data_IF_937755873477
#
_entry.id   IF_937755873477
#
_cell.length_a   1.000
_cell.length_b   1.000
_cell.length_c   1.000
_cell.angle_alpha   90.00
_cell.angle_beta   90.00
_cell.angle_gamma   90.00
#
_symmetry.space_group_name_H-M   'P 1'
#
loop_
_entity.id
_entity.type
_entity.pdbx_description
1 polymer ?
#
# COMPACT_ATOMS: atom_id res chain seq x y z
N UNK A 1 28.95 -29.72 -0.74
CA UNK A 1 28.99 -28.26 -1.82
C UNK A 1 27.76 -27.23 -2.21
N UNK A 2 27.26 -26.35 -1.84
CA UNK A 2 26.91 -25.35 -2.27
C UNK A 2 27.07 -25.26 -3.78
N UNK A 3 26.36 -24.69 -4.43
CA UNK A 3 26.67 -24.60 -5.90
C UNK A 3 27.36 -23.04 -5.95
N UNK A 4 28.23 -23.44 -7.70
CA UNK A 4 29.36 -21.72 -7.51
C UNK A 4 28.08 -20.49 -7.36
N UNK A 5 26.78 -20.37 -7.61
CA UNK A 5 25.73 -19.49 -7.55
C UNK A 5 24.81 -19.30 -6.46
N UNK A 6 25.11 -19.90 -5.14
CA UNK A 6 24.24 -19.98 -3.90
C UNK A 6 25.02 -19.79 -3.12
N UNK A 7 24.65 -18.76 -2.36
CA UNK A 7 25.44 -17.74 -1.18
C UNK A 7 24.47 -18.01 -0.20
N UNK A 8 25.13 -18.26 1.15
CA UNK A 8 24.22 -17.61 2.92
C UNK A 8 25.59 -16.51 2.97
N UNK A 9 24.43 -15.64 3.64
CA UNK A 9 25.37 -14.57 4.15
C UNK A 9 25.84 -14.51 5.83
N UNK A 10 25.67 -15.88 6.15
CA UNK A 10 26.41 -16.43 7.40
C UNK A 10 27.72 -17.05 7.00
N UNK A 11 27.62 -17.90 6.03
CA UNK A 11 28.78 -18.75 5.59
C UNK A 11 29.64 -18.02 4.77
N UNK A 12 29.40 -16.33 4.59
CA UNK A 12 30.75 -15.89 3.76
C UNK A 12 31.44 -15.39 4.32
N UNK A 13 33.01 -14.72 3.59
CA UNK A 13 33.92 -15.12 4.96
C UNK A 13 34.50 -13.08 4.77
N UNK A 14 34.04 -12.36 4.15
CA UNK A 14 34.32 -11.12 4.03
C UNK A 14 32.76 -10.10 5.18
N UNK A 15 33.53 -9.29 6.00
CA UNK A 15 32.62 -8.90 7.11
C UNK A 15 31.68 -9.35 7.83
N UNK A 16 30.69 -9.14 8.55
CA UNK A 16 29.60 -10.04 8.96
C UNK A 16 28.34 -9.32 9.40
N UNK A 17 27.22 -10.17 8.82
CA UNK A 17 26.04 -9.96 8.51
C UNK A 17 25.03 -9.84 9.64
N UNK A 18 25.43 -9.58 11.17
CA UNK A 18 24.72 -9.04 12.40
C UNK A 18 25.30 -7.90 12.87
N UNK A 19 26.25 -7.47 11.96
CA UNK A 19 27.05 -5.75 12.15
C UNK A 19 26.38 -5.29 10.85
N UNK A 20 27.42 -5.47 9.27
CA UNK A 20 26.54 -5.33 8.38
C UNK A 20 26.17 -6.09 7.40
N UNK A 21 25.19 -6.76 7.24
CA UNK A 21 24.66 -7.24 6.25
C UNK A 21 24.53 -6.56 4.80
N UNK A 22 24.71 -5.22 4.94
CA UNK A 22 24.66 -4.50 3.39
C UNK A 22 26.24 -5.14 2.86
N UNK A 23 27.39 -4.69 3.88
CA UNK A 23 28.90 -5.17 2.73
C UNK A 23 28.77 -6.65 2.72
N UNK A 24 28.05 -7.30 3.42
CA UNK A 24 28.24 -9.01 3.57
C UNK A 24 27.09 -9.24 1.55
N UNK A 25 26.70 -8.24 1.43
CA UNK A 25 25.33 -8.66 0.56
C UNK A 25 26.11 -7.76 -0.95
N UNK A 26 26.58 -6.75 -0.60
CA UNK A 26 27.67 -6.02 -1.47
C UNK A 26 28.82 -6.85 -2.29
N UNK A 27 29.50 -7.41 -1.24
CA UNK A 27 30.91 -8.50 -1.52
C UNK A 27 30.66 -9.69 -2.41
N UNK A 28 29.42 -10.34 -2.24
CA UNK A 28 28.75 -11.13 -2.82
C UNK A 28 28.44 -10.77 -4.17
N UNK A 29 27.95 -9.70 -4.41
CA UNK A 29 27.46 -9.49 -5.39
C UNK A 29 28.92 -8.62 -6.74
N UNK A 30 29.90 -8.56 -5.77
CA UNK A 30 31.41 -8.26 -6.19
C UNK A 30 31.88 -9.56 -7.14
N UNK A 31 31.88 -10.79 -5.96
CA UNK A 31 32.54 -12.26 -6.48
C UNK A 31 31.15 -12.72 -7.87
N UNK A 32 30.15 -12.02 -7.57
CA UNK A 32 29.39 -12.63 -8.90
C UNK A 32 29.61 -11.95 -9.91
N UNK A 33 29.80 -10.89 -10.13
CA UNK A 33 30.52 -9.82 -11.39
C UNK A 33 31.53 -10.24 -11.47
N UNK A 34 33.08 -10.61 -10.64
CA UNK A 34 33.92 -11.30 -10.63
C UNK A 34 34.16 -12.26 -11.85
N UNK A 35 33.26 -13.25 -11.06
CA UNK A 35 33.32 -14.61 -12.19
C UNK A 35 32.44 -14.70 -13.08
N UNK A 36 31.37 -14.01 -13.37
CA UNK A 36 30.42 -14.02 -14.56
C UNK A 36 30.57 -13.00 -15.62
N UNK A 37 31.60 -12.78 -15.97
CA UNK A 37 32.50 -11.74 -16.64
C UNK A 37 31.84 -12.03 -18.11
N UNK A 38 31.58 -12.95 -18.98
CA UNK A 38 31.35 -13.26 -19.98
C UNK A 38 30.09 -13.36 -20.58
N UNK A 39 28.96 -12.85 -21.95
CA UNK A 39 27.77 -12.99 -21.90
C UNK A 39 27.25 -13.58 -22.46
N UNK A 40 28.28 -14.48 -23.29
CA UNK A 40 28.10 -15.18 -24.75
C UNK A 40 29.17 -16.23 -25.04
N UNK A 41 29.29 -17.54 -23.95
CA UNK A 41 30.10 -18.60 -24.33
C UNK A 41 28.92 -19.94 -24.21
N UNK A 42 28.90 -20.31 -24.94
CA UNK A 42 28.36 -21.65 -25.41
C UNK A 42 27.19 -21.71 -25.01
N UNK A 43 26.66 -20.46 -25.56
CA UNK A 43 24.70 -20.22 -24.99
C UNK A 43 24.58 -19.77 -23.57
N UNK A 44 25.59 -19.01 -23.00
CA UNK A 44 25.69 -18.96 -21.70
C UNK A 44 26.52 -17.65 -21.51
N UNK A 45 26.25 -17.21 -19.83
CA UNK A 45 27.28 -16.48 -19.23
C UNK A 45 27.11 -15.78 -17.77
N UNK A 46 25.99 -14.74 -17.54
CA UNK A 46 25.85 -14.19 -16.90
C UNK A 46 24.33 -14.70 -16.26
N UNK A 47 24.35 -16.03 -15.36
CA UNK A 47 22.77 -16.49 -14.87
C UNK A 47 22.45 -15.99 -13.89
N UNK A 48 23.21 -14.93 -12.94
CA UNK A 48 23.01 -14.34 -11.78
C UNK A 48 23.35 -15.54 -11.07
N UNK A 49 22.34 -14.97 -9.55
CA UNK A 49 22.79 -16.09 -8.59
C UNK A 49 21.86 -15.60 -7.38
N UNK A 50 21.65 -16.76 -6.44
CA UNK A 50 20.43 -16.25 -4.96
C UNK A 50 21.83 -16.55 -4.02
N UNK A 51 21.35 -15.23 -3.16
CA UNK A 51 21.67 -15.16 -2.02
C UNK A 51 20.73 -15.52 -0.66
N UNK A 52 21.01 -16.21 0.23
CA UNK A 52 19.78 -16.86 1.31
C UNK A 52 20.52 -15.88 2.72
N UNK A 53 19.18 -15.35 2.98
CA UNK A 53 19.46 -14.72 4.78
C UNK A 53 18.82 -16.09 5.48
N UNK A 54 19.59 -16.48 6.43
CA UNK A 54 18.69 -17.23 7.19
C UNK A 54 17.73 -16.73 8.57
N UNK A 55 16.99 -17.40 9.01
CA UNK A 55 16.57 -16.42 10.27
C UNK A 55 17.63 -15.74 10.93
N UNK A 56 17.41 -14.77 11.82
CA UNK A 56 18.57 -13.72 12.47
C UNK A 56 18.18 -12.32 12.19
N UNK A 57 18.52 -11.52 13.24
CA UNK A 57 18.77 -10.00 13.34
C UNK A 57 19.93 -9.63 12.51
N UNK A 58 19.74 -9.07 11.43
CA UNK A 58 21.20 -8.51 10.44
C UNK A 58 21.25 -6.70 10.31
N UNK A 59 22.19 -6.10 11.03
CA UNK A 59 22.23 -4.72 10.74
C UNK A 59 22.39 -4.48 9.30
N UNK A 60 22.06 -3.57 9.33
CA UNK A 60 22.39 -3.10 7.44
C UNK A 60 22.18 -1.47 7.62
N UNK A 61 24.19 -1.04 7.82
CA UNK A 61 24.49 0.04 7.74
C UNK A 61 24.92 0.72 6.55
N UNK A 62 25.48 -0.41 5.47
CA UNK A 62 25.53 0.06 3.92
C UNK A 62 24.78 -0.06 3.04
N UNK A 63 24.24 0.92 2.41
CA UNK A 63 23.17 0.12 1.43
C UNK A 63 23.45 -0.68 0.06
N UNK A 64 22.65 -1.83 -0.06
CA UNK A 64 23.19 -2.65 -1.34
C UNK A 64 22.53 -2.35 -2.01
N UNK A 65 23.74 -2.21 -3.27
CA UNK A 65 23.10 -1.85 -4.89
C UNK A 65 23.69 -3.00 -5.79
N UNK A 66 21.97 -2.90 -6.23
CA UNK A 66 22.11 -3.95 -7.20
C UNK A 66 22.29 -3.96 -8.48
N UNK A 67 23.18 -4.33 -9.34
CA UNK A 67 22.97 -3.96 -10.96
C UNK A 67 23.27 -4.93 -11.35
N UNK A 68 22.64 -6.07 -11.36
CA UNK A 68 22.83 -7.02 -11.94
C UNK A 68 21.15 -8.06 -12.25
N UNK A 69 21.38 -8.30 -13.56
CA UNK A 69 19.92 -9.61 -13.65
C UNK A 69 19.97 -10.69 -12.94
N UNK A 70 18.57 -11.48 -13.09
CA UNK A 70 18.51 -12.76 -12.39
C UNK A 70 19.23 -12.79 -11.20
N UNK A 71 19.46 -11.71 -10.26
CA UNK A 71 19.50 -12.25 -8.42
C UNK A 71 18.25 -12.43 -8.07
N UNK A 72 18.20 -13.58 -6.85
CA UNK A 72 18.08 -13.73 -6.00
C UNK A 72 18.24 -13.13 -4.69
N UNK A 73 17.70 -12.68 -3.94
CA UNK A 73 17.95 -12.31 -2.82
C UNK A 73 16.31 -13.13 -1.65
N UNK A 74 17.10 -14.42 -0.79
CA UNK A 74 15.77 -15.08 -0.38
C UNK A 74 16.33 -15.09 1.00
N UNK A 75 15.06 -15.60 1.73
CA UNK A 75 15.35 -15.65 3.22
C UNK A 75 14.18 -16.91 3.91
N UNK A 76 13.44 -16.96 5.19
CA UNK A 76 12.89 -18.30 5.22
C UNK A 76 11.69 -17.63 6.67
N UNK A 77 11.02 -16.62 6.31
CA UNK A 77 10.18 -15.82 6.98
C UNK A 77 9.83 -14.46 7.16
N UNK A 78 8.80 -14.02 6.89
CA UNK A 78 8.66 -12.72 6.19
C UNK A 78 8.24 -12.11 8.02
N UNK A 79 8.11 -12.83 8.96
CA UNK A 79 9.09 -12.43 10.40
C UNK A 79 8.16 -11.07 10.86
N UNK A 80 6.80 -10.68 10.25
CA UNK A 80 5.78 -9.58 11.14
C UNK A 80 5.62 -9.57 12.25
N UNK A 81 5.67 -8.56 13.26
CA UNK A 81 4.83 -8.35 14.00
C UNK A 81 4.69 -6.57 14.46
N UNK A 82 3.33 -6.49 15.51
CA UNK A 82 2.92 -4.65 15.39
C UNK A 82 4.12 -4.37 16.06
N UNK A 83 4.62 -3.63 16.06
CA UNK A 83 5.75 -2.59 16.42
C UNK A 83 4.78 -1.63 17.00
N UNK A 84 3.92 -0.75 16.19
CA UNK A 84 2.56 0.00 16.31
C UNK A 84 2.00 -0.31 17.86
N UNK A 85 1.92 -1.63 17.76
CA UNK A 85 1.18 -1.98 18.96
C UNK A 85 2.09 -2.16 20.51
N UNK A 86 3.22 -2.32 20.22
CA UNK A 86 4.18 -2.37 21.09
C UNK A 86 4.83 -0.85 21.31
N UNK A 87 5.12 -0.38 20.65
CA UNK A 87 5.40 0.99 20.72
C UNK A 87 4.51 2.23 21.53
N UNK A 88 2.75 1.79 21.55
CA UNK A 88 2.20 2.75 22.16
C UNK A 88 1.67 1.79 23.19
N UNK A 89 2.23 0.24 23.84
CA UNK A 89 2.20 -0.13 24.93
C UNK A 89 3.26 0.55 26.55
N UNK A 90 2.51 0.89 27.18
CA UNK A 90 3.71 1.12 29.00
C UNK A 90 5.06 0.61 28.04
N UNK A 91 6.19 1.20 28.27
CA UNK A 91 7.61 0.42 28.22
C UNK A 91 7.42 -0.41 29.81
N UNK A 92 6.94 -0.01 30.79
CA UNK A 92 7.03 -0.85 31.74
C UNK A 92 6.53 -2.70 31.54
N UNK A 93 5.67 -2.48 30.81
CA UNK A 93 4.92 -3.67 30.22
C UNK A 93 5.53 -4.74 29.63
N UNK A 94 6.66 -4.28 28.59
CA UNK A 94 7.34 -4.82 27.68
C UNK A 94 8.39 -6.12 28.18
N UNK A 95 8.73 -5.75 29.41
CA UNK A 95 9.67 -7.07 30.37
C UNK A 95 8.64 -8.26 30.50
N UNK A 96 7.43 -8.17 29.90
CA UNK A 96 6.67 -9.52 30.43
C UNK A 96 5.86 -10.01 28.60
N UNK A 97 6.56 -9.33 27.95
CA UNK A 97 6.30 -9.79 26.72
C UNK A 97 7.52 -11.05 26.57
N UNK A 98 6.35 -12.05 25.39
CA UNK A 98 7.05 -12.57 24.85
C UNK A 98 8.44 -12.18 23.87
N UNK A 99 7.88 -11.51 23.20
CA UNK A 99 8.95 -10.87 22.40
C UNK A 99 8.90 -9.15 21.66
N UNK A 100 9.49 -8.72 21.70
CA UNK A 100 9.13 -7.09 21.31
C UNK A 100 9.80 -6.60 19.96
N UNK A 101 10.04 -8.04 18.97
CA UNK A 101 10.81 -7.21 17.98
C UNK A 101 10.06 -7.89 16.63
N UNK A 102 10.25 -7.42 15.28
CA UNK A 102 10.26 -8.41 13.95
C UNK A 102 10.98 -9.26 14.32
N UNK A 103 11.01 -10.61 13.35
CA UNK A 103 11.79 -11.73 13.20
C UNK A 103 12.06 -12.21 12.24
N UNK A 104 11.96 -13.56 11.75
CA UNK A 104 12.37 -14.48 10.84
C UNK A 104 13.54 -14.09 10.21
N UNK A 105 13.59 -13.79 8.99
CA UNK A 105 15.12 -13.65 7.79
C UNK A 105 15.24 -11.75 8.27
N UNK A 106 15.38 -11.16 8.87
CA UNK A 106 15.48 -9.81 9.67
C UNK A 106 16.38 -8.67 9.03
N UNK A 107 16.60 -7.92 8.53
CA UNK A 107 17.28 -6.90 7.91
C UNK A 107 16.66 -5.59 8.81
N UNK A 108 17.66 -5.15 9.88
CA UNK A 108 17.85 -3.85 10.69
C UNK A 108 18.09 -2.55 9.76
N UNK A 109 17.02 -2.06 9.31
CA UNK A 109 17.69 -0.67 8.28
C UNK A 109 18.35 0.47 9.25
N UNK A 110 19.55 0.24 9.67
CA UNK A 110 20.38 1.15 10.06
C UNK A 110 21.12 2.57 9.63
N UNK A 111 20.36 2.39 8.20
CA UNK A 111 20.31 3.98 7.15
C UNK A 111 20.34 5.58 8.63
N UNK A 112 21.20 6.51 7.86
CA UNK A 112 20.80 7.56 8.87
C UNK A 112 20.48 8.97 7.80
N UNK A 113 19.35 8.96 6.85
CA UNK A 113 19.44 9.75 6.21
C UNK A 113 18.94 11.34 6.03
N UNK A 114 19.75 11.92 5.60
CA UNK A 114 20.08 13.78 6.11
C UNK A 114 18.87 13.85 5.57
N UNK A 115 18.62 15.22 6.44
CA UNK A 115 17.63 16.59 5.91
C UNK A 115 17.84 16.98 4.07
N UNK A 116 17.15 16.64 3.39
CA UNK A 116 17.28 17.13 1.82
C UNK A 116 17.86 15.69 1.02
N UNK A 117 18.57 14.66 1.41
CA UNK A 117 18.86 13.40 0.70
C UNK A 117 17.61 13.41 -0.13
N UNK A 118 17.95 12.44 -1.23
CA UNK A 118 17.44 12.06 -2.33
C UNK A 118 16.98 10.97 -1.46
N UNK A 119 15.70 10.20 -1.85
CA UNK A 119 14.92 9.20 -1.19
C UNK A 119 15.68 7.82 -1.16
N UNK A 120 16.23 7.72 -2.56
CA UNK A 120 17.14 6.14 -2.52
C UNK A 120 18.23 6.44 -1.75
N UNK A 121 18.86 7.27 -0.44
CA UNK A 121 20.08 7.28 -0.16
C UNK A 121 19.47 6.52 1.15
N UNK A 122 18.53 6.45 1.52
CA UNK A 122 17.72 5.46 2.82
C UNK A 122 17.35 4.74 2.12
N UNK A 123 17.47 3.87 1.25
CA UNK A 123 16.95 2.61 0.77
C UNK A 123 17.79 1.54 0.95
N UNK A 124 16.99 0.37 1.59
CA UNK A 124 18.14 -0.56 2.57
C UNK A 124 18.63 -1.17 1.00
N UNK A 125 17.61 -1.69 0.17
CA UNK A 125 18.31 -2.21 -1.38
C UNK A 125 17.93 -1.11 -2.16
N UNK A 126 18.84 -0.31 -3.03
CA UNK A 126 19.10 0.05 -4.50
C UNK A 126 19.15 -0.58 -5.46
N UNK A 127 18.28 -0.73 -6.34
CA UNK A 127 18.87 -1.29 -7.76
C UNK A 127 18.49 -0.02 -9.29
N UNK A 128 20.04 -0.30 -9.57
CA UNK A 128 20.21 0.33 -10.36
C UNK A 128 21.24 0.10 -11.66
N UNK A 129 20.45 0.31 -12.78
CA UNK A 129 21.69 -0.28 -13.67
C UNK A 129 20.91 0.62 -14.94
N UNK A 130 21.85 1.66 -15.30
CA UNK A 130 21.80 2.02 -16.77
C UNK A 130 22.55 1.64 -17.87
N UNK A 131 21.90 1.61 -19.43
CA UNK A 131 21.97 1.01 -19.98
C UNK A 131 21.05 0.09 -20.94
N UNK A 132 21.93 -1.08 -21.84
CA UNK A 132 21.26 -2.12 -22.30
C UNK A 132 21.35 -3.74 -22.28
N UNK A 133 20.62 -4.14 -21.96
CA UNK A 133 19.10 -4.57 -22.19
C UNK A 133 18.78 -3.99 -20.51
N UNK A 134 17.58 -3.63 -20.19
CA UNK A 134 17.04 -3.27 -18.91
C UNK A 134 17.46 -4.03 -17.93
N UNK A 135 17.35 -4.05 -16.81
CA UNK A 135 17.41 -4.91 -15.33
C UNK A 135 16.16 -5.70 -15.54
N UNK A 136 16.61 -6.78 -15.94
CA UNK A 136 15.50 -8.42 -15.56
C UNK A 136 15.51 -9.36 -14.16
N UNK A 137 14.30 -9.44 -14.14
CA UNK A 137 14.31 -10.72 -13.34
C UNK A 137 14.87 -10.96 -11.60
N UNK A 138 15.51 -9.86 -10.81
CA UNK A 138 15.66 -9.78 -9.93
C UNK A 138 14.62 -10.64 -9.15
N UNK A 139 14.66 -11.07 -7.59
CA UNK A 139 13.78 -11.55 -7.04
C UNK A 139 14.05 -11.27 -5.63
N UNK A 140 13.02 -10.77 -5.12
CA UNK A 140 12.89 -10.45 -3.56
C UNK A 140 12.00 -11.46 -2.99
N UNK A 141 12.46 -12.66 -2.00
CA UNK A 141 11.62 -13.35 -1.45
C UNK A 141 11.62 -14.20 0.12
N UNK A 142 10.79 -14.04 0.78
CA UNK A 142 10.83 -14.65 1.93
C UNK A 142 11.73 -13.93 2.86
N UNK A 143 11.58 -12.85 3.23
CA UNK A 143 12.30 -12.03 4.28
C UNK A 143 12.07 -10.74 4.99
N UNK A 144 12.18 -9.86 5.77
CA UNK A 144 11.92 -9.25 6.73
C UNK A 144 13.04 -7.82 6.48
N UNK A 145 12.46 -6.96 6.48
CA UNK A 145 12.90 -5.23 6.31
C UNK A 145 12.34 -4.52 7.30
N UNK A 146 12.83 -4.14 8.28
CA UNK A 146 12.44 -3.15 9.38
C UNK A 146 13.17 -2.18 9.28
N UNK A 147 12.29 -1.30 9.32
CA UNK A 147 12.92 0.00 10.03
C UNK A 147 13.07 1.07 11.09
N UNK A 148 12.95 -0.06 12.08
CA UNK A 148 13.06 0.01 13.83
C UNK A 148 11.65 0.98 14.16
N UNK A 149 12.27 2.09 13.99
CA UNK A 149 12.07 3.20 14.84
C UNK A 149 11.23 4.57 13.59
N UNK A 150 10.16 5.18 14.07
CA UNK A 150 10.14 6.61 13.34
C UNK A 150 10.49 7.41 13.66
N UNK A 151 10.32 8.76 13.34
CA UNK A 151 11.28 9.69 14.22
C UNK A 151 10.22 10.86 14.63
N UNK A 152 10.56 11.67 15.36
CA UNK A 152 9.51 13.19 15.16
C UNK A 152 9.56 14.02 13.96
N UNK A 153 8.92 14.37 13.20
CA UNK A 153 9.01 15.34 12.29
C UNK A 153 7.92 16.48 12.83
N UNK A 154 6.75 16.35 13.09
CA UNK A 154 6.06 17.56 13.95
C UNK A 154 5.84 17.71 15.48
N UNK A 155 6.37 19.19 15.37
CA UNK A 155 6.87 19.59 16.99
C UNK A 155 5.03 19.53 17.52
N UNK A 156 4.23 19.51 17.44
CA UNK A 156 2.85 19.64 17.49
C UNK A 156 2.56 18.21 18.20
N UNK A 157 3.59 17.21 17.83
CA UNK A 157 2.96 15.68 18.36
C UNK A 157 4.36 15.34 18.94
N UNK A 158 4.01 14.57 20.13
CA UNK A 158 5.10 14.22 21.29
C UNK A 158 5.25 12.75 21.14
N UNK A 159 4.47 11.88 20.10
CA UNK A 159 4.91 10.79 19.74
C UNK A 159 5.67 10.28 18.19
N UNK A 160 6.78 10.42 18.46
CA UNK A 160 7.75 10.14 17.16
C UNK A 160 7.18 8.81 16.56
N UNK A 161 6.85 7.50 17.41
CA UNK A 161 6.50 5.90 16.41
C UNK A 161 5.02 6.17 15.92
N UNK A 162 4.23 7.48 16.20
CA UNK A 162 3.12 7.08 15.09
C UNK A 162 3.40 8.00 13.95
N UNK A 163 4.31 8.69 14.15
CA UNK A 163 4.22 9.90 12.56
C UNK A 163 4.70 9.58 11.02
N UNK A 164 5.15 7.90 11.40
CA UNK A 164 5.47 7.34 9.61
C UNK A 164 6.39 7.86 9.42
N UNK A 165 7.68 8.84 9.46
CA UNK A 165 8.39 9.18 9.64
C UNK A 165 9.96 8.43 9.62
N UNK A 166 11.15 8.43 8.68
CA UNK A 166 12.32 8.06 9.04
C UNK A 166 13.05 8.06 7.48
N UNK A 167 12.83 8.41 7.03
CA UNK A 167 13.57 8.36 5.54
C UNK A 167 14.01 7.29 4.92
N UNK A 168 13.75 6.38 5.22
CA UNK A 168 13.63 4.84 5.32
C UNK A 168 13.23 3.89 4.14
N UNK A 169 13.88 3.78 3.03
CA UNK A 169 13.18 2.63 1.96
C UNK A 169 13.67 1.51 2.49
N UNK A 170 12.34 0.32 2.36
CA UNK A 170 12.80 -1.01 2.21
C UNK A 170 13.57 -1.32 0.53
N UNK A 171 12.40 -1.48 -0.48
CA UNK A 171 13.71 -1.68 -1.48
C UNK A 171 13.32 -0.47 -2.79
N UNK A 172 14.37 0.46 -3.29
CA UNK A 172 14.21 1.07 -4.09
C UNK A 172 15.00 0.84 -5.28
N UNK A 173 13.71 0.78 -6.49
CA UNK A 173 14.26 0.16 -7.91
C UNK A 173 13.74 1.51 -9.40
N UNK A 174 15.28 1.84 -9.20
CA UNK A 174 15.40 3.55 -10.22
C UNK A 174 15.22 3.78 -11.49
N UNK A 175 16.12 2.02 -11.78
CA UNK A 175 16.15 1.85 -13.42
C UNK A 175 15.27 1.22 -14.00
N UNK A 176 14.42 1.43 -14.98
CA UNK A 176 13.86 0.56 -16.28
C UNK A 176 14.08 -0.96 -16.02
N UNK A 177 12.98 -1.56 -15.53
CA UNK A 177 13.18 -3.25 -15.16
C UNK A 177 11.84 -3.78 -16.07
N UNK A 178 12.70 -5.06 -16.03
CA UNK A 178 11.35 -6.01 -16.65
C UNK A 178 11.50 -7.61 -15.71
N UNK A 179 10.57 -8.04 -15.03
CA UNK A 179 9.43 -9.01 -14.93
C UNK A 179 10.51 -9.57 -13.93
N UNK A 180 10.61 -8.21 -12.46
CA UNK A 180 10.82 -8.32 -11.17
C UNK A 180 9.80 -9.38 -10.63
N UNK A 181 10.18 -9.37 -9.44
CA UNK A 181 9.01 -10.22 -8.52
C UNK A 181 9.63 -9.64 -7.22
N UNK A 182 8.65 -9.20 -6.04
CA UNK A 182 8.79 -9.22 -4.92
C UNK A 182 7.86 -9.80 -4.12
N UNK A 183 7.95 -10.99 -3.30
CA UNK A 183 6.95 -11.88 -3.10
C UNK A 183 7.10 -12.68 -1.46
N UNK A 184 6.19 -12.91 -0.50
CA UNK A 184 6.71 -13.54 1.04
C UNK A 184 6.99 -12.34 1.51
N UNK A 185 7.14 -11.08 1.32
CA UNK A 185 8.24 -10.26 1.85
C UNK A 185 7.62 -9.64 3.10
N UNK A 186 7.96 -9.57 4.47
CA UNK A 186 7.59 -8.98 5.48
C UNK A 186 8.41 -7.38 5.36
N UNK A 187 7.65 -6.20 5.45
CA UNK A 187 8.16 -4.97 5.27
C UNK A 187 7.45 -3.89 6.51
N UNK A 188 8.00 -3.29 7.38
CA UNK A 188 7.49 -2.88 8.43
C UNK A 188 8.32 -1.53 8.89
N UNK A 189 7.57 -0.83 9.60
CA UNK A 189 8.14 0.42 10.08
C UNK A 189 9.02 1.31 9.23
N UNK A 190 9.28 1.82 8.13
CA UNK A 190 9.69 2.23 6.99
C UNK A 190 9.20 3.18 6.39
N UNK A 191 9.27 4.60 5.99
CA UNK A 191 8.59 5.83 5.35
C UNK A 191 8.24 5.52 4.14
N UNK A 192 8.56 4.37 3.63
CA UNK A 192 8.73 3.78 1.73
C UNK A 192 9.20 2.36 2.20
N UNK A 193 7.45 1.31 2.14
CA UNK A 193 8.05 0.07 1.77
C UNK A 193 8.94 -0.46 0.54
N UNK A 194 8.16 -0.10 -0.65
CA UNK A 194 8.81 -0.63 -1.71
C UNK A 194 8.29 0.57 -2.78
N UNK A 195 9.78 1.31 -3.56
CA UNK A 195 9.59 2.59 -4.39
C UNK A 195 10.20 2.07 -5.73
N UNK A 196 9.07 1.47 -6.74
CA UNK A 196 9.20 1.27 -8.39
C UNK A 196 9.06 2.28 -9.43
N UNK A 197 10.29 2.29 -10.35
CA UNK A 197 10.69 3.33 -10.96
C UNK A 197 9.93 2.51 -12.19
N UNK A 198 9.70 2.74 -13.65
CA UNK A 198 9.53 2.24 -15.01
C UNK A 198 9.51 0.97 -15.19
N UNK A 199 8.48 -0.07 -14.58
CA UNK A 199 8.00 -1.03 -14.44
C UNK A 199 7.29 -1.80 -15.97
N UNK A 200 8.18 -3.47 -15.84
CA UNK A 200 7.96 -3.66 -16.75
C UNK A 200 7.53 -5.22 -16.54
N UNK A 201 5.90 -5.78 -17.12
CA UNK A 201 5.69 -7.14 -16.55
C UNK A 201 6.10 -7.79 -15.32
N UNK A 202 5.99 -6.34 -13.99
CA UNK A 202 6.32 -6.94 -12.61
C UNK A 202 5.27 -7.45 -12.05
N UNK A 203 6.05 -8.49 -11.04
CA UNK A 203 4.86 -9.09 -9.93
C UNK A 203 5.32 -8.60 -8.69
N UNK A 204 4.48 -7.97 -7.65
CA UNK A 204 4.14 -8.06 -6.43
C UNK A 204 3.10 -8.64 -5.85
N UNK A 205 3.82 -10.04 -5.40
CA UNK A 205 2.31 -10.77 -4.88
C UNK A 205 2.83 -11.77 -3.24
N UNK A 206 2.12 -11.82 -2.76
CA UNK A 206 1.81 -12.70 -1.38
C UNK A 206 2.96 -12.15 -0.36
N UNK A 207 2.47 -10.70 -0.12
CA UNK A 207 3.18 -9.95 0.47
C UNK A 207 2.38 -9.66 1.74
N UNK A 208 3.36 -9.46 3.19
CA UNK A 208 2.64 -8.64 4.33
C UNK A 208 3.36 -7.16 4.37
N UNK A 209 3.04 -6.20 4.05
CA UNK A 209 3.62 -4.55 4.17
C UNK A 209 2.30 -3.62 4.94
N UNK A 210 3.07 -3.47 5.71
CA UNK A 210 2.37 -2.68 6.83
C UNK A 210 3.08 -1.84 7.83
N UNK A 211 2.51 -1.10 8.55
CA UNK A 211 2.76 -0.35 9.25
C UNK A 211 4.25 0.88 8.84
N UNK A 212 3.78 1.28 7.36
CA UNK A 212 5.20 1.71 6.50
C UNK A 212 4.03 2.90 6.55
N UNK A 213 4.92 4.09 6.10
CA UNK A 213 4.61 5.54 5.95
C UNK A 213 3.68 5.36 4.28
N UNK A 214 4.33 4.86 3.24
CA UNK A 214 4.10 4.05 2.52
C UNK A 214 4.47 2.15 2.18
N UNK A 215 3.37 1.99 1.17
CA UNK A 215 3.31 0.57 1.11
C UNK A 215 4.40 0.37 -0.26
N UNK A 216 3.35 0.24 -1.32
CA UNK A 216 3.64 0.37 -2.46
C UNK A 216 3.29 1.33 -3.26
N UNK A 217 4.72 1.38 -4.39
CA UNK A 217 4.62 3.01 -5.05
C UNK A 217 5.56 2.85 -6.15
N UNK A 218 4.25 2.66 -7.51
CA UNK A 218 4.24 2.47 -8.81
C UNK A 218 5.00 3.72 -9.53
N UNK A 219 5.71 4.33 -9.63
CA UNK A 219 6.45 5.91 -9.73
C UNK A 219 6.98 5.77 -11.77
N UNK A 220 6.73 7.23 -11.92
CA UNK A 220 7.14 7.08 -13.30
C UNK A 220 6.47 6.62 -14.66
N UNK A 221 6.59 5.61 -15.03
CA UNK A 221 5.61 5.08 -15.84
C UNK A 221 6.11 3.55 -15.85
N UNK A 222 4.67 2.48 -16.66
CA UNK A 222 4.76 1.25 -16.80
C UNK A 222 3.71 0.34 -17.22
N UNK A 223 4.16 -1.26 -17.63
CA UNK A 223 2.72 -1.75 -18.01
C UNK A 223 2.95 -3.19 -17.57
N UNK A 224 1.76 -3.58 -18.02
CA UNK A 224 1.72 -5.68 -17.67
C UNK A 224 1.82 -5.52 -16.40
N UNK A 225 1.82 -4.75 -15.59
CA UNK A 225 2.28 -5.18 -13.46
C UNK A 225 1.33 -5.86 -13.17
N UNK A 226 1.07 -6.55 -11.99
CA UNK A 226 0.18 -6.82 -10.83
C UNK A 226 0.90 -6.56 -9.68
N UNK A 227 -0.28 -6.70 -8.90
CA UNK A 227 -0.22 -6.20 -6.97
C UNK A 227 -1.26 -7.37 -7.06
N UNK A 228 -1.04 -8.34 -6.62
CA UNK A 228 -1.77 -9.36 -6.19
C UNK A 228 -1.53 -10.28 -4.45
N UNK A 229 -2.62 -10.67 -4.24
CA UNK A 229 -2.54 -11.31 -2.71
C UNK A 229 -2.30 -10.40 -1.65
N UNK A 230 -1.78 -9.55 -1.94
CA UNK A 230 -1.32 -8.99 -0.53
C UNK A 230 -1.92 -8.26 0.46
N UNK A 231 -1.04 -8.51 2.13
CA UNK A 231 -2.06 -7.70 3.27
C UNK A 231 -1.26 -6.64 3.32
N UNK A 232 -1.84 -5.23 3.26
CA UNK A 232 -1.18 -3.95 3.23
C UNK A 232 -1.60 -2.96 4.55
N UNK A 233 -1.27 -2.22 5.04
CA UNK A 233 -1.71 -0.97 6.22
C UNK A 233 -0.55 -0.24 6.09
N UNK A 234 -1.11 0.74 5.62
CA UNK A 234 -0.38 2.15 5.09
C UNK A 234 -0.30 3.07 6.63
N UNK A 235 0.33 4.17 6.40
CA UNK A 235 0.39 5.55 7.34
C UNK A 235 -0.73 6.55 6.55
N UNK A 236 -0.82 7.57 7.84
CA UNK A 236 -2.23 8.83 7.66
C UNK A 236 -1.92 9.69 6.02
N UNK A 237 -0.30 9.59 6.03
CA UNK A 237 0.00 10.54 5.25
C UNK A 237 0.79 10.00 4.45
N UNK A 238 0.31 8.37 3.49
CA UNK A 238 1.20 7.58 2.68
C UNK A 238 -0.03 6.87 1.97
N UNK A 239 0.81 6.22 0.83
CA UNK A 239 -0.20 5.37 0.28
C UNK A 239 -0.25 3.93 0.40
N UNK A 240 -1.02 2.97 0.43
CA UNK A 240 -1.29 1.87 0.37
C UNK A 240 -0.62 1.12 -0.49
N UNK A 241 -1.42 1.46 -1.95
CA UNK A 241 -0.86 1.36 -3.50
C UNK A 241 -1.08 2.61 -4.59
N UNK A 242 0.10 2.91 -5.35
CA UNK A 242 0.03 3.96 -6.17
C UNK A 242 0.93 3.80 -7.11
N UNK A 243 -0.02 4.23 -7.81
CA UNK A 243 0.87 4.05 -9.43
C UNK A 243 0.30 5.11 -9.95
N UNK A 244 1.37 5.51 -11.25
CA UNK A 244 1.60 6.79 -12.17
C UNK A 244 2.06 6.06 -13.54
N UNK A 245 1.06 6.58 -14.21
CA UNK A 245 1.34 6.28 -16.03
C UNK A 245 1.61 5.25 -15.68
N UNK A 246 0.59 4.42 -15.52
CA UNK A 246 0.69 2.99 -16.11
C UNK A 246 -0.28 2.38 -17.01
N UNK A 247 -0.05 1.29 -17.79
CA UNK A 247 -0.80 0.84 -18.68
C UNK A 247 -1.10 -0.52 -18.50
N UNK A 248 -2.84 -1.08 -18.49
CA UNK A 248 -2.37 -2.59 -17.98
C UNK A 248 -1.88 -3.31 -16.92
N UNK A 249 -2.42 -2.45 -15.82
CA UNK A 249 -1.82 -2.88 -14.50
C UNK A 249 -3.43 -3.29 -14.01
N UNK A 250 -2.48 -4.74 -12.88
CA UNK A 250 -3.98 -5.14 -12.41
C UNK A 250 -4.14 -5.47 -11.05
N UNK A 251 -4.68 -5.02 -10.21
CA UNK A 251 -4.56 -5.09 -8.55
C UNK A 251 -5.93 -5.75 -8.33
N UNK A 252 -5.44 -7.16 -7.33
CA UNK A 252 -6.26 -7.76 -7.14
C UNK A 252 -6.12 -8.89 -6.14
N UNK A 253 -6.98 -9.47 -5.39
CA UNK A 253 -7.26 -10.48 -4.28
C UNK A 253 -6.29 -9.47 -3.08
N UNK A 254 -6.14 -8.09 -2.91
CA UNK A 254 -5.31 -7.62 -2.19
C UNK A 254 -6.35 -7.26 -0.88
N UNK A 255 -5.83 -7.63 0.50
CA UNK A 255 -6.88 -6.88 1.47
C UNK A 255 -6.01 -5.72 2.42
N UNK A 256 -6.35 -4.82 1.83
CA UNK A 256 -5.61 -3.28 2.42
C UNK A 256 -6.40 -2.82 3.47
N UNK A 257 -6.19 -2.49 4.99
CA UNK A 257 -6.70 -2.05 5.81
C UNK A 257 -6.07 -0.89 6.00
N UNK A 258 -6.35 -0.30 7.36
CA UNK A 258 -6.21 1.09 7.57
C UNK A 258 -4.45 1.21 8.20
N UNK A 259 -3.98 2.34 7.99
CA UNK A 259 -4.50 4.02 7.66
C UNK A 259 -4.03 4.37 7.02
N UNK A 260 -3.56 4.02 5.58
CA UNK A 260 -3.41 4.91 4.63
C UNK A 260 -4.17 5.96 4.21
N UNK A 261 -3.14 6.89 3.51
CA UNK A 261 -4.36 7.84 2.89
C UNK A 261 -5.34 7.60 1.79
N UNK A 262 -4.99 6.65 1.51
CA UNK A 262 -5.87 6.46 0.46
C UNK A 262 -5.24 4.64 0.26
N UNK A 263 -6.38 3.95 -0.22
CA UNK A 263 -6.45 2.02 -0.10
C UNK A 263 -5.58 1.96 -1.20
N UNK A 264 -5.93 3.17 -2.76
CA UNK A 264 -5.76 2.94 -4.13
C UNK A 264 -5.95 3.91 -4.77
N UNK A 265 -4.37 4.60 -5.12
CA UNK A 265 -4.39 5.84 -5.96
C UNK A 265 -3.31 6.12 -7.02
N UNK A 266 -4.01 5.86 -7.99
CA UNK A 266 -3.65 5.94 -10.03
C UNK A 266 -3.84 7.39 -10.13
N UNK A 267 -2.18 7.79 -10.89
CA UNK A 267 -2.37 8.94 -11.73
C UNK A 267 -2.05 8.87 -12.82
N UNK A 268 -3.03 9.06 -13.83
CA UNK A 268 -2.82 8.90 -15.22
C UNK A 268 -2.24 7.34 -15.66
N UNK A 269 -2.91 6.40 -15.08
CA UNK A 269 -3.38 5.30 -14.97
C UNK A 269 -4.14 4.92 -16.12
N UNK A 270 -4.31 3.99 -17.34
CA UNK A 270 -5.07 3.62 -18.34
C UNK A 270 -5.46 2.47 -18.52
N UNK A 271 -6.33 1.92 -19.23
CA UNK A 271 -6.17 0.83 -19.26
C UNK A 271 -6.50 -0.50 -17.85
N UNK A 272 -6.68 -0.04 -16.82
CA UNK A 272 -6.10 -1.23 -15.90
C UNK A 272 -7.22 -1.75 -15.05
N UNK A 273 -7.13 -2.75 -14.03
CA UNK A 273 -8.02 -3.08 -13.36
C UNK A 273 -7.73 -3.23 -12.06
N UNK A 274 -9.02 -2.88 -11.14
CA UNK A 274 -8.68 -2.90 -9.54
C UNK A 274 -9.91 -3.65 -9.62
N UNK A 275 -9.48 -5.06 -9.09
CA UNK A 275 -10.62 -6.29 -9.09
C UNK A 275 -10.91 -7.66 -7.56
N UNK A 276 -11.73 -7.37 -7.05
CA UNK A 276 -11.18 -8.57 -6.01
C UNK A 276 -10.89 -8.16 -4.77
N UNK A 277 -10.94 -6.92 -4.57
CA UNK A 277 -9.73 -6.38 -3.49
C UNK A 277 -10.89 -6.43 -2.25
N UNK A 278 -10.60 -6.83 -1.29
CA UNK A 278 -11.12 -5.80 0.22
C UNK A 278 -10.42 -4.99 0.87
N UNK A 279 -11.24 -3.09 0.85
CA UNK A 279 -10.66 -2.21 0.96
C UNK A 279 -10.74 -1.64 2.43
N UNK A 280 -10.32 -1.06 3.36
CA UNK A 280 -11.13 -1.15 4.54
C UNK A 280 -10.02 0.15 5.25
N UNK A 281 -10.57 1.33 4.79
CA UNK A 281 -10.00 3.00 5.36
C UNK A 281 -10.95 3.42 6.86
N UNK A 282 -10.47 4.15 7.32
CA UNK A 282 -10.71 5.57 8.21
C UNK A 282 -10.53 6.53 8.00
N UNK A 283 -10.53 7.11 6.57
CA UNK A 283 -10.62 8.13 5.82
C UNK A 283 -11.09 8.21 4.34
N UNK A 284 -11.75 9.44 4.17
CA UNK A 284 -12.03 9.29 2.84
C UNK A 284 -10.94 9.54 1.28
N UNK A 285 -11.46 9.46 0.29
CA UNK A 285 -10.66 9.24 -0.58
C UNK A 285 -10.03 7.75 -1.08
N UNK A 286 -10.76 6.73 -0.33
CA UNK A 286 -10.17 5.72 -0.13
C UNK A 286 -9.67 4.93 -1.92
N UNK A 287 -10.40 5.51 -2.87
CA UNK A 287 -9.59 4.92 -4.37
C UNK A 287 -9.75 6.17 -4.79
N UNK A 288 -8.69 6.65 -5.53
CA UNK A 288 -8.29 8.27 -6.21
C UNK A 288 -7.92 7.39 -7.58
N UNK A 289 -8.88 8.23 -8.52
CA UNK A 289 -8.24 7.90 -9.81
C UNK A 289 -8.34 9.78 -10.52
N UNK A 290 -7.06 10.33 -10.66
CA UNK A 290 -6.58 11.62 -11.17
C UNK A 290 -6.07 11.69 -12.00
N UNK A 291 -5.39 12.78 -12.77
CA UNK A 291 -4.50 12.97 -14.19
C UNK A 291 -5.35 12.12 -14.86
N UNK A 292 -6.53 12.04 -15.51
CA UNK A 292 -6.75 11.68 -16.81
C UNK A 292 -6.91 10.30 -16.55
N UNK A 293 -7.06 9.71 -15.38
CA UNK A 293 -7.23 8.04 -15.27
C UNK A 293 -8.50 7.94 -16.06
N UNK A 294 -8.14 6.82 -17.21
CA UNK A 294 -9.10 6.14 -18.11
C UNK A 294 -9.04 4.64 -18.79
N UNK A 295 -10.50 4.27 -19.38
CA UNK A 295 -10.48 3.31 -19.39
C UNK A 295 -10.13 2.26 -17.96
N UNK A 296 -10.07 2.32 -17.51
CA UNK A 296 -9.83 1.53 -16.26
C UNK A 296 -11.07 0.60 -15.71
N UNK A 297 -11.33 -0.18 -15.05
CA UNK A 297 -12.18 -1.22 -14.71
C UNK A 297 -11.78 -1.53 -13.21
N UNK A 298 -12.59 -1.00 -11.78
CA UNK A 298 -13.30 -0.83 -10.96
C UNK A 298 -14.11 -1.81 -10.35
N UNK A 299 -14.46 -3.15 -10.32
CA UNK A 299 -15.43 -4.02 -10.17
C UNK A 299 -15.09 -5.33 -8.75
N UNK A 300 -16.33 -5.45 -8.35
CA UNK A 300 -15.98 -6.63 -7.36
C UNK A 300 -15.27 -6.62 -6.23
N UNK A 301 -15.30 -5.18 -5.83
CA UNK A 301 -14.39 -4.83 -4.36
C UNK A 301 -15.20 -4.94 -3.37
N UNK A 302 -14.93 -4.76 -2.33
CA UNK A 302 -15.64 -4.24 -0.80
C UNK A 302 -14.72 -3.59 -0.36
N UNK A 303 -15.62 -2.10 -0.11
CA UNK A 303 -15.20 -1.13 0.56
C UNK A 303 -15.91 -0.72 1.44
N UNK A 304 -14.80 -0.94 3.32
CA UNK A 304 -15.49 -0.32 3.99
C UNK A 304 -14.87 1.18 4.84
N UNK A 305 -15.68 2.03 4.97
CA UNK A 305 -15.26 3.22 5.88
C UNK A 305 -15.47 3.05 6.94
N UNK A 306 -14.99 3.20 8.22
CA UNK A 306 -15.58 3.58 9.63
C UNK A 306 -14.50 4.45 10.37
N UNK A 307 -15.05 4.91 11.59
CA UNK A 307 -13.58 6.06 12.44
C UNK A 307 -12.61 4.89 12.96
N UNK A 308 -11.59 5.74 13.23
CA UNK A 308 -10.43 4.85 13.55
C UNK A 308 -10.79 4.17 15.42
N UNK A 309 -11.08 3.47 15.83
CA UNK A 309 -11.15 3.00 17.15
C UNK A 309 -10.44 2.93 17.82
N UNK A 310 -9.00 2.87 17.85
CA UNK A 310 -7.72 2.82 18.43
C UNK A 310 -7.32 4.76 19.64
N UNK A 311 -7.34 4.49 20.68
CA UNK A 311 -7.44 5.94 20.83
C UNK A 311 -5.66 6.58 20.64
N UNK A 312 -4.59 6.23 20.19
CA UNK A 312 -3.24 6.78 20.34
C UNK A 312 -3.49 7.52 18.62
N UNK A 313 -4.76 6.69 17.31
CA UNK A 313 -4.56 6.83 16.52
C UNK A 313 -5.50 7.92 15.29
N UNK A 314 -6.88 8.43 17.21
CA UNK A 314 -8.12 9.05 16.24
C UNK A 314 -7.70 10.29 16.32
N UNK A 315 -5.99 10.98 16.74
CA UNK A 315 -6.03 12.32 16.30
C UNK A 315 -5.23 12.58 14.88
N UNK A 316 -4.80 11.32 14.09
CA UNK A 316 -4.51 11.68 12.93
C UNK A 316 -5.52 11.07 11.62
N UNK A 317 -5.73 12.17 10.72
CA UNK A 317 -6.43 12.07 9.66
C UNK A 317 -5.43 12.34 8.49
N UNK A 318 -6.10 12.23 6.73
CA UNK A 318 -5.66 12.55 5.78
C UNK A 318 -5.45 13.83 5.39
N UNK A 319 -6.88 14.87 5.94
CA UNK A 319 -6.99 16.36 6.23
C UNK A 319 -7.90 16.04 4.90
N UNK A 320 -8.70 14.94 4.23
CA UNK A 320 -10.02 14.95 3.39
C UNK A 320 -11.05 15.23 3.88
N UNK A 321 -12.02 15.97 3.71
CA UNK A 321 -13.41 15.76 4.35
C UNK A 321 -14.49 15.02 3.57
N UNK A 322 -15.72 14.79 4.18
CA UNK A 322 -16.41 13.46 3.65
C UNK A 322 -17.17 14.02 2.36
N UNK A 323 -17.24 15.01 1.63
CA UNK A 323 -17.47 15.64 0.27
C UNK A 323 -16.83 15.07 -0.68
N UNK A 324 -15.58 14.63 -0.26
CA UNK A 324 -14.22 14.18 -1.06
C UNK A 324 -14.85 13.16 -1.93
N UNK A 325 -15.04 12.41 -1.59
CA UNK A 325 -15.66 10.91 -2.30
C UNK A 325 -14.73 9.59 -1.37
N UNK A 326 -15.70 8.52 -1.54
CA UNK A 326 -14.76 7.43 -1.30
C UNK A 326 -14.15 6.67 -2.34
N UNK A 327 -14.91 6.96 -3.52
CA UNK A 327 -14.20 6.99 -4.97
C UNK A 327 -14.16 7.83 -5.40
N UNK A 328 -13.14 9.00 -5.39
CA UNK A 328 -12.95 9.76 -6.61
C UNK A 328 -12.58 9.54 -8.06
N UNK A 329 -13.16 9.93 -8.93
CA UNK A 329 -12.69 9.93 -10.29
C UNK A 329 -12.72 10.87 -11.50
N UNK A 330 -11.54 11.15 -12.13
CA UNK A 330 -11.13 12.27 -13.11
C UNK A 330 -10.25 11.83 -13.97
N UNK A 331 -11.23 10.74 -15.00
CA UNK A 331 -10.90 10.66 -16.49
C UNK A 331 -11.92 10.25 -17.07
N UNK A 332 -11.33 9.34 -18.05
CA UNK A 332 -12.51 9.04 -19.52
C UNK A 332 -12.61 7.74 -19.45
N UNK A 333 -14.03 7.25 -19.55
CA UNK A 333 -14.25 5.98 -20.08
C UNK A 333 -13.73 4.86 -18.76
N UNK A 334 -14.05 5.00 -17.92
CA UNK A 334 -13.71 4.06 -16.47
C UNK A 334 -14.87 3.43 -16.27
N UNK A 335 -15.04 2.02 -15.58
CA UNK A 335 -16.08 1.40 -15.66
C UNK A 335 -16.14 1.35 -13.96
N UNK A 336 -16.97 1.30 -13.14
CA UNK A 336 -17.14 1.28 -12.24
C UNK A 336 -18.30 0.36 -11.41
N UNK A 337 -18.28 -0.94 -11.51
CA UNK A 337 -19.23 -1.46 -11.50
C UNK A 337 -19.80 -3.17 -10.42
N UNK A 338 -20.43 -2.90 -9.88
CA UNK A 338 -20.50 -4.56 -8.79
C UNK A 338 -20.06 -4.14 -7.57
N UNK A 339 -19.38 -3.24 -7.38
CA UNK A 339 -19.08 -2.87 -5.64
C UNK A 339 -19.71 -2.65 -4.64
N UNK A 340 -18.98 -3.32 -3.37
CA UNK A 340 -20.21 -3.44 -2.29
C UNK A 340 -19.04 -2.16 -1.40
N UNK A 341 -19.84 -1.22 -1.08
CA UNK A 341 -19.21 0.02 -0.56
C UNK A 341 -20.14 0.33 1.16
N UNK A 342 -19.76 -0.38 2.40
CA UNK A 342 -20.11 0.27 3.80
C UNK A 342 -19.56 1.24 3.90
N UNK A 343 -20.44 2.28 4.39
CA UNK A 343 -19.58 4.16 4.89
C UNK A 343 -20.73 3.88 6.27
N UNK A 344 -19.84 3.69 7.36
CA UNK A 344 -19.95 3.21 8.58
C UNK A 344 -19.36 4.01 9.61
N UNK A 345 -20.37 5.46 10.10
CA UNK A 345 -20.03 6.58 10.79
C UNK A 345 -20.34 7.02 11.38
N UNK A 346 -20.26 7.39 12.58
CA UNK A 346 -20.99 8.33 13.55
C UNK A 346 -21.08 9.69 13.25
N UNK A 347 -22.21 10.63 13.01
CA UNK A 347 -22.76 11.76 12.82
C UNK A 347 -22.13 12.58 13.37
N UNK A 348 -21.33 12.72 14.45
CA UNK A 348 -20.04 13.09 15.21
C UNK A 348 -18.47 13.44 14.60
N UNK A 349 -18.63 12.48 13.40
CA UNK A 349 -17.00 12.27 13.28
C UNK A 349 -17.33 12.75 11.54
N UNK A 350 -18.16 12.88 11.20
CA UNK A 350 -18.12 13.46 9.68
C UNK A 350 -17.69 15.46 9.76
N UNK A 351 -16.56 15.23 8.59
CA UNK A 351 -16.69 16.38 8.01
C UNK A 351 -16.87 17.23 7.37
N UNK A 352 -17.64 18.14 6.77
CA UNK A 352 -17.22 19.75 8.28
C UNK A 352 -18.85 18.70 8.68
N UNK A 353 -19.28 19.40 9.80
CA UNK A 353 -19.99 18.36 10.52
C UNK A 353 -21.61 19.07 9.90
N UNK A 354 -22.48 18.29 9.85
CA UNK A 354 -23.67 18.12 9.29
C UNK A 354 -23.65 17.84 7.95
N UNK A 355 -22.36 17.88 7.14
CA UNK A 355 -22.41 17.41 5.85
C UNK A 355 -22.65 16.01 5.59
N UNK A 356 -23.34 16.00 4.10
CA UNK A 356 -23.93 14.59 3.68
C UNK A 356 -22.55 14.11 2.77
N UNK A 357 -22.46 12.69 3.55
CA UNK A 357 -21.13 12.33 2.63
C UNK A 357 -21.42 11.84 1.24
N UNK A 358 -19.98 12.28 0.44
CA UNK A 358 -20.36 10.98 -0.49
C UNK A 358 -19.41 10.06 -1.11
N UNK A 359 -20.39 9.45 -1.51
CA UNK A 359 -19.53 7.65 -1.76
C UNK A 359 -18.76 7.83 -3.18
N UNK A 360 -19.56 7.85 -4.33
CA UNK A 360 -18.75 8.35 -5.07
C UNK A 360 -18.97 9.55 -5.96
N UNK A 361 -17.48 10.12 -6.65
CA UNK A 361 -17.56 11.26 -7.03
C UNK A 361 -16.94 11.36 -8.15
N UNK A 362 -17.35 11.95 -9.16
CA UNK A 362 -17.51 11.95 -10.41
C UNK A 362 -16.93 13.51 -10.56
N UNK A 363 -15.45 13.81 -10.54
CA UNK A 363 -15.04 15.55 -10.57
C UNK A 363 -15.17 15.78 -12.33
N UNK A 364 -14.11 15.17 -13.24
CA UNK A 364 -14.07 15.51 -14.16
C UNK A 364 -13.66 14.27 -15.33
N UNK A 365 -14.04 14.41 -16.90
CA UNK A 365 -13.95 13.30 -17.47
C UNK A 365 -15.43 13.12 -18.58
N UNK A 366 -15.22 12.17 -19.16
CA UNK A 366 -16.56 11.93 -19.87
C UNK A 366 -16.86 10.06 -20.42
N UNK A 367 -17.65 9.74 -20.11
CA UNK A 367 -18.25 8.61 -20.66
C UNK A 367 -18.05 7.63 -19.93
N UNK A 368 -18.03 7.97 -18.17
CA UNK A 368 -17.82 6.91 -17.11
C UNK A 368 -19.28 6.08 -17.17
N UNK A 369 -18.95 4.69 -16.40
CA UNK A 369 -20.23 3.56 -16.90
C UNK A 369 -20.08 3.23 -15.43
N UNK A 370 -20.94 4.06 -14.75
CA UNK A 370 -21.59 3.48 -12.73
C UNK A 370 -22.51 2.48 -12.94
N UNK A 371 -22.74 1.43 -12.71
CA UNK A 371 -23.44 0.46 -12.29
C UNK A 371 -23.39 -0.67 -11.37
N UNK A 372 -24.54 -1.02 -10.51
CA UNK A 372 -24.63 -1.85 -9.54
C UNK A 372 -23.83 -2.18 -8.36
N UNK A 373 -23.39 -0.71 -8.32
CA UNK A 373 -22.58 -0.53 -6.53
C UNK A 373 -23.50 -0.81 -5.73
N UNK A 374 -23.76 -1.46 -4.85
CA UNK A 374 -24.69 -1.64 -3.49
C UNK A 374 -23.62 -0.37 -2.93
N UNK A 375 -24.35 0.33 -2.16
CA UNK A 375 -24.10 1.16 -1.35
C UNK A 375 -25.36 0.65 0.26
N UNK A 376 -24.30 0.83 1.26
CA UNK A 376 -25.11 0.27 2.47
C UNK A 376 -23.53 1.57 3.40
N UNK A 377 -25.12 2.69 3.85
CA UNK A 377 -24.68 3.74 4.61
C UNK A 377 -25.51 3.95 6.38
N UNK A 378 -24.59 3.85 7.25
CA UNK A 378 -25.21 3.84 8.39
C UNK A 378 -24.43 4.49 9.75
N UNK A 379 -25.08 4.39 10.68
CA UNK A 379 -24.73 5.44 11.52
C UNK A 379 -25.20 5.11 12.84
N UNK A 380 -24.17 5.18 13.93
CA UNK A 380 -24.28 4.72 15.27
C UNK A 380 -25.58 6.00 15.84
N UNK A 381 -26.80 4.83 16.56
CA UNK A 381 -27.61 6.25 17.51
C UNK A 381 -26.64 6.17 18.78
N UNK A 382 -27.00 7.20 19.19
CA UNK A 382 -26.16 7.61 20.46
C UNK A 382 -26.53 7.14 21.74
N UNK A 383 -25.91 5.73 22.07
CA UNK A 383 -26.12 4.84 23.03
C UNK A 383 -24.41 4.58 23.85
N UNK A 384 -24.40 4.93 25.00
CA UNK A 384 -23.28 4.73 25.55
C UNK A 384 -22.09 3.67 25.00
N UNK A 385 -21.03 4.61 24.81
CA UNK A 385 -19.92 3.97 23.94
C UNK A 385 -19.83 2.80 25.35
N UNK A 386 -19.39 1.39 24.81
CA UNK A 386 -18.76 0.47 25.79
C UNK A 386 -17.15 0.87 26.47
N UNK A 387 -17.18 0.69 27.24
CA UNK A 387 -15.59 1.19 27.69
C UNK A 387 -14.57 0.61 26.66
N UNK A 388 -13.80 1.69 26.60
CA UNK A 388 -12.82 1.79 25.63
C UNK A 388 -11.80 0.20 26.72
N UNK A 389 -12.04 -0.73 25.22
CA UNK A 389 -11.59 -1.78 25.77
C UNK A 389 -9.43 -1.41 25.10
N UNK A 390 -8.98 -1.75 26.38
CA UNK A 390 -7.51 -1.45 26.27
C UNK A 390 -6.71 -2.09 25.15
N UNK A 391 -6.86 -3.44 24.21
CA UNK A 391 -6.50 -3.50 23.72
C UNK A 391 -7.13 -3.49 22.01
N UNK A 392 -5.75 -2.82 20.97
CA UNK A 392 -5.93 -2.23 19.80
C UNK A 392 -6.07 -3.49 18.86
N UNK A 393 -6.23 -4.72 19.11
CA UNK A 393 -6.87 -5.73 18.26
C UNK A 393 -8.80 -5.73 18.63
N UNK A 394 -8.92 -5.66 20.04
CA UNK A 394 -10.14 -6.07 20.57
C UNK A 394 -11.26 -4.86 20.62
N UNK A 395 -10.43 -3.41 19.86
CA UNK A 395 -11.06 -2.45 19.78
C UNK A 395 -11.65 -2.67 17.86
N UNK A 396 -10.68 -3.18 17.25
CA UNK A 396 -10.30 -3.41 15.93
C UNK A 396 -11.75 -4.46 15.30
N UNK A 397 -11.57 -5.75 16.05
CA UNK A 397 -12.66 -7.13 16.09
C UNK A 397 -13.99 -6.27 16.18
N UNK A 398 -14.30 -5.26 17.58
CA UNK A 398 -15.45 -5.01 18.17
C UNK A 398 -15.82 -4.07 17.01
N UNK A 399 -15.29 -3.31 16.41
CA UNK A 399 -16.06 -2.13 15.59
C UNK A 399 -16.25 -3.14 14.02
N UNK A 400 -15.80 -3.96 13.99
CA UNK A 400 -15.79 -4.98 12.18
C UNK A 400 -17.07 -5.34 12.60
N UNK A 401 -17.07 -6.06 13.71
CA UNK A 401 -18.66 -7.01 14.10
C UNK A 401 -20.06 -6.18 14.53
N UNK A 402 -19.62 -5.07 15.20
CA UNK A 402 -20.93 -4.18 15.31
C UNK A 402 -21.64 -3.70 14.10
N UNK A 403 -23.05 -4.60 14.03
CA UNK A 403 -23.90 -4.15 13.42
C UNK A 403 -25.09 -4.15 13.91
N UNK A 404 -25.29 -3.89 15.63
CA UNK A 404 -26.51 -3.72 16.38
C UNK A 404 -26.99 -2.34 16.29
N UNK A 405 -28.12 -1.70 16.45
CA UNK A 405 -28.12 -0.29 16.51
C UNK A 405 -27.62 0.85 15.89
N UNK A 406 -27.58 0.76 14.19
CA UNK A 406 -27.02 1.33 13.16
C UNK A 406 -28.70 1.74 12.74
N UNK A 407 -28.84 2.79 13.07
CA UNK A 407 -29.51 3.28 11.75
C UNK A 407 -28.75 4.34 10.39
N UNK A 408 -29.86 4.11 9.56
CA UNK A 408 -29.51 4.66 8.12
C UNK A 408 -28.60 6.12 8.15
N UNK A 409 -27.40 6.22 7.30
CA UNK A 409 -27.03 7.93 7.24
C UNK A 409 -27.65 8.34 6.17
N UNK A 410 -28.00 9.13 6.03
CA UNK A 410 -27.90 9.88 4.38
C UNK A 410 -26.87 10.39 4.07
N UNK A 411 -26.74 9.94 2.55
CA UNK A 411 -25.28 10.01 2.12
C UNK A 411 -25.41 10.16 0.63
N UNK A 412 -24.91 10.69 -0.29
CA UNK A 412 -25.31 11.29 -1.84
C UNK A 412 -24.11 10.36 -2.07
N UNK A 413 -25.02 9.16 -2.91
CA UNK A 413 -24.54 7.64 -3.41
C UNK A 413 -23.77 8.27 -4.53
N UNK A 414 -24.34 8.81 -5.50
CA UNK A 414 -23.39 9.13 -6.51
C UNK A 414 -23.32 10.74 -6.92
N UNK A 415 -22.61 11.37 -7.05
CA UNK A 415 -22.17 12.90 -7.32
C UNK A 415 -21.06 13.25 -8.63
N UNK A 416 -21.84 13.48 -9.58
CA UNK A 416 -21.65 14.22 -11.00
C UNK A 416 -21.41 14.95 -11.07
N UNK A 417 -20.44 16.02 -10.90
CA UNK A 417 -19.63 17.57 -10.89
C UNK A 417 -19.81 17.68 -12.34
N UNK A 418 -20.14 19.06 -12.73
CA UNK A 418 -20.16 19.47 -13.67
C UNK A 418 -19.19 19.48 -15.02
N UNK A 419 -18.07 19.34 -14.36
CA UNK A 419 -16.84 19.23 -15.70
C UNK A 419 -17.09 17.66 -15.92
N UNK A 420 -17.80 16.93 -15.03
CA UNK A 420 -17.96 15.43 -15.80
C UNK A 420 -19.33 15.18 -16.59
N UNK A 421 -19.46 14.63 -17.72
CA UNK A 421 -20.11 14.81 -18.68
C UNK A 421 -20.85 13.36 -19.71
N UNK A 422 -21.55 12.83 -19.54
CA UNK A 422 -22.17 11.85 -20.75
C UNK A 422 -21.20 10.86 -20.19
N UNK A 423 -21.43 10.79 -19.01
CA UNK A 423 -21.57 9.55 -18.39
C UNK A 423 -22.83 8.81 -17.87
N UNK A 424 -22.81 7.58 -17.62
CA UNK A 424 -24.14 6.67 -17.35
C UNK A 424 -23.97 6.04 -16.12
N UNK A 425 -25.44 6.40 -15.14
CA UNK A 425 -25.18 5.75 -14.28
C UNK A 425 -26.47 5.31 -13.70
N UNK A 426 -26.30 3.92 -13.58
CA UNK A 426 -27.00 2.81 -13.53
C UNK A 426 -27.25 1.97 -12.18
N UNK A 427 -28.45 1.93 -11.35
CA UNK A 427 -28.86 1.13 -10.17
C UNK A 427 -27.63 1.39 -9.11
N UNK A 428 -27.04 2.34 -8.95
CA UNK A 428 -26.50 2.77 -7.85
C UNK A 428 -26.42 4.06 -7.13
N UNK A 429 -27.68 3.98 -6.61
CA UNK A 429 -28.76 5.13 -5.70
C UNK A 429 -30.27 5.59 -6.27
N UNK A 430 -30.77 5.87 -5.16
CA UNK A 430 -32.31 6.11 -5.63
C UNK A 430 -32.18 7.55 -6.47
N UNK A 431 -33.21 8.07 -6.93
CA UNK A 431 -33.50 9.39 -7.26
C UNK A 431 -32.75 10.41 -6.43
N UNK A 432 -33.09 9.89 -4.92
CA UNK A 432 -32.60 11.49 -3.76
C UNK A 432 -31.37 11.30 -3.69
N UNK A 433 -30.93 10.01 -4.01
CA UNK A 433 -29.57 10.06 -3.85
C UNK A 433 -28.12 10.07 -5.05
N UNK A 434 -28.37 10.57 -6.02
CA UNK A 434 -28.09 11.02 -7.10
C UNK A 434 -27.88 12.07 -7.68
N UNK A 435 -27.16 12.92 -7.62
CA UNK A 435 -26.75 14.23 -7.90
C UNK A 435 -25.83 14.32 -9.24
N UNK A 436 -26.47 14.79 -10.26
CA UNK A 436 -26.35 14.76 -11.57
C UNK A 436 -27.21 15.61 -12.56
N UNK A 437 -26.39 16.00 -13.78
CA UNK A 437 -27.10 16.94 -14.58
C UNK A 437 -27.21 15.87 -15.96
N UNK A 438 -29.05 15.53 -15.74
CA UNK A 438 -29.30 14.54 -16.91
C UNK A 438 -29.71 15.27 -17.95
N UNK A 439 -29.71 16.37 -18.35
CA UNK A 439 -29.41 17.09 -19.52
C UNK A 439 -28.13 16.01 -20.76
N UNK A 440 -27.22 16.42 -19.67
CA UNK A 440 -25.89 15.65 -20.22
C UNK A 440 -25.22 14.16 -19.75
N UNK A 441 -26.60 13.48 -18.87
CA UNK A 441 -25.78 12.37 -18.36
C UNK A 441 -26.90 11.12 -18.41
N UNK A 442 -26.65 10.19 -18.57
CA UNK A 442 -27.78 9.08 -18.55
C UNK A 442 -27.99 8.57 -17.06
N UNK A 443 -28.99 8.41 -16.38
CA UNK A 443 -29.46 7.92 -15.17
C UNK A 443 -30.67 7.08 -15.35
N UNK A 444 -30.53 5.78 -14.39
CA UNK A 444 -31.55 5.24 -14.00
C UNK A 444 -30.95 5.07 -12.27
N UNK A 445 -32.53 5.20 -11.71
CA UNK A 445 -32.39 5.10 -10.40
C UNK A 445 -32.34 3.31 -9.90
N UNK A 446 -31.69 3.38 -8.76
CA UNK A 446 -32.09 2.13 -8.42
C UNK A 446 -33.84 2.07 -7.33
N UNK A 447 -34.38 0.68 -8.26
CA UNK A 447 -36.00 0.58 -7.90
C UNK A 447 -35.42 0.71 -6.23
N UNK A 448 -36.75 1.70 -6.11
CA UNK A 448 -37.30 1.28 -4.65
C UNK A 448 -38.78 0.54 -4.00
N UNK A 449 -38.87 0.04 -3.51
CA UNK A 449 -39.81 -0.64 -2.67
C UNK A 449 -40.90 0.64 -2.95
N UNK A 450 -42.06 0.06 -3.83
CA UNK A 450 -43.50 1.30 -3.53
C UNK A 450 -44.09 1.32 -2.16
N UNK A 451 -44.10 2.43 -1.43
CA UNK A 451 -44.61 2.76 -0.40
C UNK A 451 -46.18 2.88 -0.64
#
# INVERSE_FOLDING_TARGET
>A
MASKNYYDVTEWGVGNPHQDIGMVINSIIADIKNRQTQTDINDAGKPGAVIYIPPGDYHLTTQVVIDISYLKIMGSGHGFTSSSIRFNTPQSDWKNWHEVWPGGSRILVDLVPQSGDEEYKGAAFYVRRDGEPRISSVEFADFCIDGLHFVNDNPGHNEPENSYVNGKTGIYIASAQDSFRITGMGIVYLEHGVTIYNADALSVHDNFIAECGNCIELRGAGQASKITDNLIGAGYNGYSIYAQNFGGLLIAANNVFPRGSSSVHFSGVMRSTITGNRLHSFYPGMLVLENNCSENLVSANHFLREHEPWPPMQGYDNGLDDSYGLLYLSGDNNSVISNHISENIDTQYLKPSGIKPVIIRVVAGKGNFITSNHIVATTETSAEKSPATHSCFDAQVGALLTVEALEPLDVTAVQVEKAAQQNTVLDSGTETQVVMDRTVNAFRATPAPGV
#
